data_IF_843399027046
#
_entry.id   IF_843399027046
#
_cell.length_a   1.000
_cell.length_b   1.000
_cell.length_c   1.000
_cell.angle_alpha   90.00
_cell.angle_beta   90.00
_cell.angle_gamma   90.00
#
_symmetry.space_group_name_H-M   'P 1'
#
loop_
_entity.id
_entity.type
_entity.pdbx_description
1 polymer ?
#
# COMPACT_ATOMS: atom_id res chain seq x y z
N UNK A 1 0.77 11.34 17.80
CA UNK A 1 0.89 11.19 19.60
C UNK A 1 2.06 11.84 20.07
N UNK A 2 3.45 10.88 19.61
CA UNK A 2 4.66 11.55 19.99
C UNK A 2 5.08 13.14 19.80
N UNK A 3 4.61 13.45 18.79
CA UNK A 3 4.50 15.53 18.31
C UNK A 3 4.03 15.93 19.90
N UNK A 4 3.04 15.55 20.06
CA UNK A 4 1.91 16.17 21.27
C UNK A 4 2.88 16.01 22.25
N UNK A 5 3.50 14.66 22.74
CA UNK A 5 4.39 14.36 24.03
C UNK A 5 5.61 15.35 24.06
N UNK A 6 5.64 15.29 22.99
CA UNK A 6 7.37 16.37 22.63
C UNK A 6 6.82 17.70 22.72
N UNK A 7 5.62 17.99 22.23
CA UNK A 7 5.07 19.92 23.02
C UNK A 7 5.17 20.04 24.23
N UNK A 8 3.98 18.96 24.91
CA UNK A 8 3.74 18.90 26.18
C UNK A 8 4.57 18.08 27.34
N UNK A 9 6.43 18.26 27.12
CA UNK A 9 6.86 17.70 27.87
C UNK A 9 7.35 17.80 29.14
N UNK A 10 6.78 19.38 29.31
CA UNK A 10 7.20 19.85 31.01
C UNK A 10 5.67 19.30 31.60
N UNK A 11 4.71 19.12 31.00
CA UNK A 11 2.97 19.18 31.51
C UNK A 11 3.17 17.45 32.04
N UNK A 12 3.79 16.70 30.77
CA UNK A 12 4.28 15.21 30.93
C UNK A 12 5.17 14.46 32.40
N UNK A 13 6.24 15.29 32.44
CA UNK A 13 7.15 15.25 33.10
C UNK A 13 6.83 15.58 34.22
N UNK A 14 6.03 16.82 34.54
CA UNK A 14 5.29 17.41 35.93
C UNK A 14 4.89 16.09 36.73
N UNK A 15 4.00 15.73 35.50
CA UNK A 15 2.64 14.98 36.28
C UNK A 15 3.31 13.29 36.18
N UNK A 16 4.02 12.78 35.86
CA UNK A 16 4.63 11.80 36.05
C UNK A 16 5.34 11.59 37.12
N UNK A 17 6.47 12.68 37.70
CA UNK A 17 7.37 12.66 38.54
C UNK A 17 6.15 13.05 40.17
N UNK A 18 5.12 13.41 40.36
CA UNK A 18 4.03 13.34 41.18
C UNK A 18 3.70 11.74 41.40
N UNK A 19 4.18 11.80 42.83
CA UNK A 19 4.42 10.91 43.46
C UNK A 19 2.61 10.38 43.45
N UNK A 20 1.91 11.01 43.86
CA UNK A 20 0.66 10.62 44.45
C UNK A 20 -0.35 9.99 42.90
N UNK A 21 -0.01 10.29 41.94
CA UNK A 21 -0.38 9.68 40.64
C UNK A 21 -0.38 8.24 40.12
N UNK A 22 1.48 7.92 40.90
CA UNK A 22 1.63 6.64 40.49
C UNK A 22 1.89 6.68 39.31
N UNK A 23 1.96 7.39 38.62
CA UNK A 23 2.60 7.42 37.29
C UNK A 23 4.15 7.16 37.02
N UNK A 24 5.19 7.06 38.13
CA UNK A 24 6.31 7.40 38.28
C UNK A 24 7.40 6.09 37.17
N UNK A 25 7.10 5.31 36.74
CA UNK A 25 6.93 4.02 36.24
C UNK A 25 7.03 4.94 35.10
N UNK A 26 6.88 5.69 33.69
CA UNK A 26 6.45 6.14 32.72
C UNK A 26 6.89 8.40 32.78
N UNK A 27 8.05 7.89 33.86
CA UNK A 27 8.67 9.14 33.85
C UNK A 27 10.10 9.07 32.71
N UNK A 28 10.01 10.20 31.88
CA UNK A 28 11.32 9.78 30.68
C UNK A 28 12.29 10.66 31.41
N UNK A 29 13.46 9.93 31.16
CA UNK A 29 14.75 10.61 31.27
C UNK A 29 14.88 11.39 29.50
N UNK A 30 15.72 12.07 29.94
CA UNK A 30 16.95 13.03 29.06
C UNK A 30 17.36 12.45 27.70
N UNK A 31 17.73 11.32 27.88
CA UNK A 31 17.74 10.25 26.60
C UNK A 31 17.02 10.26 26.04
N UNK A 32 16.22 9.67 26.76
CA UNK A 32 14.94 8.76 26.06
C UNK A 32 14.07 10.10 25.77
N UNK A 33 13.87 11.48 26.09
CA UNK A 33 13.07 12.55 25.24
C UNK A 33 14.15 12.68 24.33
N UNK A 34 15.13 12.49 24.04
CA UNK A 34 15.90 12.73 22.61
C UNK A 34 15.95 11.65 21.76
N UNK A 35 14.93 10.44 22.39
CA UNK A 35 15.13 9.23 21.30
C UNK A 35 13.48 9.37 20.76
N UNK A 36 12.68 10.19 21.40
CA UNK A 36 11.01 10.43 20.89
C UNK A 36 11.54 11.71 19.99
N UNK A 37 12.27 13.00 20.42
CA UNK A 37 12.68 14.10 19.26
C UNK A 37 12.95 13.11 17.92
N UNK A 38 14.09 12.27 18.37
CA UNK A 38 14.49 11.67 16.87
C UNK A 38 13.47 10.58 16.16
N UNK A 39 12.65 10.11 17.12
CA UNK A 39 11.95 9.07 16.34
C UNK A 39 10.43 9.99 16.06
N UNK A 40 10.14 11.44 16.49
CA UNK A 40 9.16 12.05 15.58
C UNK A 40 10.04 12.93 14.82
N UNK A 41 11.16 13.28 14.35
CA UNK A 41 11.87 13.75 13.10
C UNK A 41 12.08 13.12 11.75
N UNK A 42 12.18 11.59 12.08
CA UNK A 42 12.61 10.70 10.97
C UNK A 42 11.11 10.21 10.65
N UNK A 43 10.02 9.53 11.49
CA UNK A 43 8.73 9.09 10.92
C UNK A 43 7.87 10.09 11.07
N UNK A 44 7.58 11.36 10.86
CA UNK A 44 6.54 11.64 11.16
C UNK A 44 6.19 12.01 9.75
N UNK A 45 7.45 12.77 8.63
CA UNK A 45 6.78 12.77 7.09
C UNK A 45 6.59 11.58 6.49
N UNK A 46 7.49 9.96 6.97
CA UNK A 46 6.96 9.09 6.60
C UNK A 46 5.21 9.09 6.90
N UNK A 47 5.22 9.10 7.78
CA UNK A 47 3.67 8.85 8.27
C UNK A 47 2.49 9.93 7.84
N UNK A 48 2.64 11.23 8.01
CA UNK A 48 1.54 11.84 7.11
C UNK A 48 1.62 11.46 5.92
N UNK A 49 2.57 11.05 5.49
CA UNK A 49 2.64 11.14 3.44
C UNK A 49 1.62 9.80 3.73
N UNK A 50 1.98 8.78 4.47
CA UNK A 50 1.26 7.44 4.29
C UNK A 50 -0.46 8.10 4.50
N UNK A 51 -1.02 8.54 5.88
CA UNK A 51 -2.09 8.75 6.17
C UNK A 51 -2.81 9.92 5.25
N UNK A 52 -2.38 10.43 4.42
CA UNK A 52 -2.30 11.31 3.56
C UNK A 52 -3.72 10.29 2.25
N UNK A 53 -5.39 10.70 2.33
CA UNK A 53 -6.26 9.82 1.62
C UNK A 53 -6.33 9.79 -0.11
N UNK A 54 -5.25 10.73 -0.50
CA UNK A 54 -5.02 10.89 -2.09
C UNK A 54 -4.05 10.07 -2.70
N UNK A 55 -3.22 9.26 -1.99
CA UNK A 55 -1.96 8.27 -2.57
C UNK A 55 -1.92 6.93 -2.28
N UNK A 56 -2.83 6.20 -1.22
CA UNK A 56 -2.90 5.15 -1.27
C UNK A 56 -3.83 4.19 -1.89
N UNK A 57 -3.83 4.64 -2.93
CA UNK A 57 -4.24 3.31 -4.31
C UNK A 57 -3.55 2.23 -4.25
N UNK A 58 -4.01 0.93 -4.86
CA UNK A 58 -3.33 -0.25 -5.29
C UNK A 58 -2.26 -0.22 -6.70
N UNK A 59 -2.49 1.05 -7.07
CA UNK A 59 -2.01 1.72 -8.30
C UNK A 59 -1.00 2.20 -7.92
N UNK A 60 -0.81 2.69 -6.95
CA UNK A 60 0.39 3.55 -6.40
C UNK A 60 1.11 3.18 -4.99
N UNK A 61 0.90 1.97 -5.10
CA UNK A 61 1.57 1.24 -3.74
C UNK A 61 3.32 0.88 -3.61
N UNK A 62 4.02 0.83 -4.94
CA UNK A 62 5.44 1.08 -4.91
C UNK A 62 5.83 2.06 -4.91
N UNK A 63 5.38 3.23 -5.88
CA UNK A 63 5.76 4.49 -5.64
C UNK A 63 5.51 5.25 -4.62
N UNK A 64 4.43 4.75 -3.55
CA UNK A 64 4.46 5.32 -2.06
C UNK A 64 5.48 4.35 -1.07
N UNK A 65 5.62 3.38 -1.28
CA UNK A 65 6.89 2.44 -0.64
C UNK A 65 8.29 3.22 -0.74
N UNK A 66 8.44 3.58 -2.47
CA UNK A 66 9.54 4.17 -2.41
C UNK A 66 9.79 5.19 -2.25
N UNK A 67 9.05 6.14 -2.13
CA UNK A 67 8.87 7.62 -1.02
C UNK A 67 9.25 7.29 0.31
N UNK A 68 8.49 6.22 0.71
CA UNK A 68 8.68 6.02 2.30
C UNK A 68 10.31 5.59 2.31
N UNK A 69 10.84 4.52 1.65
CA UNK A 69 12.02 4.45 1.55
C UNK A 69 13.06 5.84 1.39
N UNK A 70 12.57 6.28 0.38
CA UNK A 70 13.57 7.47 0.87
C UNK A 70 14.07 8.40 1.79
N UNK A 71 12.18 8.89 1.95
CA UNK A 71 12.42 9.95 3.58
C UNK A 71 12.67 9.27 5.25
N UNK A 72 12.88 7.74 5.18
CA UNK A 72 13.31 7.34 5.76
C UNK A 72 14.97 7.21 5.82
N UNK A 73 15.53 6.99 4.46
CA UNK A 73 16.65 7.32 4.39
C UNK A 73 17.56 8.72 4.26
N UNK A 74 16.65 9.60 4.22
CA UNK A 74 16.72 11.32 4.15
C UNK A 74 16.95 12.01 5.61
N UNK A 75 18.39 11.57 6.05
CA UNK A 75 18.49 11.89 7.30
C UNK A 75 18.96 13.14 7.89
N UNK A 76 19.24 14.03 6.94
CA UNK A 76 20.25 14.82 6.65
C UNK A 76 21.52 14.72 7.39
N UNK A 77 21.64 16.02 8.05
CA UNK A 77 23.07 15.80 9.02
C UNK A 77 22.72 15.72 10.71
N UNK A 78 21.76 15.66 11.27
CA UNK A 78 21.33 14.93 12.41
C UNK A 78 22.20 13.55 12.79
N UNK A 79 22.61 13.94 13.73
CA UNK A 79 22.93 12.60 14.60
C UNK A 79 21.95 11.99 15.35
N UNK A 80 21.75 10.89 15.04
CA UNK A 80 20.45 9.79 15.67
C UNK A 80 20.75 9.35 16.64
N UNK A 81 20.06 9.28 17.87
CA UNK A 81 20.17 7.80 18.51
C UNK A 81 20.10 6.48 18.10
N UNK A 82 21.03 5.74 18.54
CA UNK A 82 21.37 4.45 18.34
C UNK A 82 19.81 3.86 18.31
N UNK A 83 19.02 3.64 19.41
CA UNK A 83 17.88 3.19 19.24
C UNK A 83 16.90 3.49 17.54
N UNK A 84 17.49 4.54 17.69
CA UNK A 84 16.32 5.14 16.31
C UNK A 84 17.05 4.78 15.17
N UNK A 85 18.11 4.66 14.60
CA UNK A 85 18.44 3.80 13.46
C UNK A 85 18.11 2.33 13.68
N UNK A 86 17.98 1.85 14.98
CA UNK A 86 17.79 0.46 14.67
C UNK A 86 16.33 0.33 14.46
N UNK A 87 15.19 0.89 14.92
CA UNK A 87 13.99 1.35 14.11
C UNK A 87 13.78 1.78 12.88
N UNK A 88 14.26 2.53 12.67
CA UNK A 88 14.56 3.07 10.97
C UNK A 88 14.44 1.56 9.89
N UNK A 89 16.13 1.06 10.77
CA UNK A 89 16.52 -0.55 9.95
C UNK A 89 15.33 -1.38 10.07
N UNK A 90 14.22 -1.50 11.61
CA UNK A 90 13.10 -2.66 11.41
C UNK A 90 11.98 -2.32 10.45
N UNK A 91 11.59 -0.59 10.13
CA UNK A 91 10.75 -0.08 9.44
C UNK A 91 11.34 -0.38 8.04
N UNK A 92 12.45 -0.34 7.88
CA UNK A 92 12.61 -0.50 6.32
C UNK A 92 13.07 -2.02 5.94
N UNK A 93 13.06 -3.03 6.96
CA UNK A 93 12.80 -4.80 7.01
C UNK A 93 11.46 -4.79 6.84
N UNK A 94 10.39 -4.21 7.43
CA UNK A 94 9.41 -4.30 7.10
C UNK A 94 8.45 -3.83 5.79
N UNK A 95 8.68 -2.57 5.58
CA UNK A 95 8.63 -2.61 3.74
C UNK A 95 8.79 -3.05 3.00
N UNK A 96 10.44 -3.71 3.08
CA UNK A 96 10.75 -4.79 2.19
C UNK A 96 9.82 -6.14 2.20
N UNK A 97 9.56 -6.45 3.82
CA UNK A 97 8.35 -7.70 3.36
C UNK A 97 6.85 -7.59 2.89
N UNK A 98 6.74 -5.95 3.04
CA UNK A 98 5.48 -5.29 1.70
C UNK A 98 5.67 -5.55 0.59
N UNK A 99 7.17 -5.39 0.22
CA UNK A 99 6.99 -5.44 -1.00
C UNK A 99 7.14 -6.80 -1.85
N UNK A 100 7.64 -7.97 -0.93
CA UNK A 100 7.40 -8.94 -1.50
C UNK A 100 6.22 -9.84 -1.26
N UNK A 101 5.28 -8.84 -0.69
CA UNK A 101 3.77 -9.42 -0.71
C UNK A 101 3.15 -8.45 -1.61
N UNK A 102 3.18 -7.51 -2.35
CA UNK A 102 3.02 -6.94 -3.44
C UNK A 102 3.38 -7.74 -4.84
N UNK A 103 4.14 -8.07 -4.99
CA UNK A 103 5.50 -8.74 -5.75
C UNK A 103 4.11 -10.19 -6.10
N UNK A 104 3.98 -11.20 -4.79
CA UNK A 104 3.76 -12.21 -4.69
C UNK A 104 2.42 -12.61 -5.22
N UNK A 105 1.93 -11.28 -5.54
CA UNK A 105 0.65 -10.98 -5.48
C UNK A 105 -0.17 -10.57 -6.62
N UNK A 106 -0.91 -11.14 -7.44
CA UNK A 106 -1.13 -11.51 -9.52
C UNK A 106 -1.95 -10.02 -9.20
N UNK A 107 -3.33 -10.14 -7.67
CA UNK A 107 -3.81 -8.75 -7.81
C UNK A 107 -3.26 -7.53 -8.12
N UNK A 108 -2.08 -7.67 -7.51
CA UNK A 108 -1.03 -6.13 -7.51
C UNK A 108 -0.33 -6.13 -8.48
N UNK A 109 -0.06 -6.99 -9.07
CA UNK A 109 1.02 -6.98 -10.14
C UNK A 109 0.15 -6.17 -11.49
N UNK A 110 -0.99 -6.98 -11.50
CA UNK A 110 -2.22 -7.28 -12.52
C UNK A 110 -2.32 -5.51 -13.17
N UNK A 111 -2.81 -4.50 -11.65
CA UNK A 111 -3.34 -3.53 -10.99
C UNK A 111 -1.95 -2.76 -11.61
N UNK A 112 -0.78 -2.97 -11.08
CA UNK A 112 0.10 -2.27 -11.81
C UNK A 112 0.37 -2.07 -13.01
N UNK A 113 0.09 -3.17 -13.86
CA UNK A 113 0.43 -3.16 -15.32
C UNK A 113 -0.83 -2.66 -16.18
N UNK A 114 -1.81 -2.79 -15.61
CA UNK A 114 -3.44 -1.53 -15.79
C UNK A 114 -3.50 -0.25 -15.45
N UNK A 115 -2.14 0.10 -14.63
CA UNK A 115 -2.26 1.66 -14.43
C UNK A 115 -2.35 2.29 -15.82
N UNK A 116 -3.13 3.11 -15.95
CA UNK A 116 -3.09 3.80 -17.54
C UNK A 116 -2.26 5.17 -17.83
N UNK A 117 -1.27 5.52 -16.78
CA UNK A 117 -0.08 6.15 -16.87
C UNK A 117 1.20 5.10 -16.64
N UNK A 118 1.13 3.71 -16.21
CA UNK A 118 2.12 3.31 -16.37
C UNK A 118 2.02 1.72 -17.81
N UNK A 119 2.80 2.40 -18.84
CA UNK A 119 2.80 1.92 -19.81
C UNK A 119 4.29 1.00 -19.24
N UNK A 120 4.02 -0.69 -19.54
CA UNK A 120 5.25 -1.71 -19.60
C UNK A 120 6.42 -1.41 -19.85
N UNK A 121 6.64 -0.28 -20.62
CA UNK A 121 8.09 0.02 -20.91
C UNK A 121 8.81 1.23 -19.56
N UNK A 122 8.11 1.31 -18.92
CA UNK A 122 8.18 1.97 -17.39
C UNK A 122 8.94 0.66 -16.46
N UNK A 123 8.46 -0.20 -16.31
CA UNK A 123 9.03 -1.24 -15.70
C UNK A 123 10.18 -1.29 -16.69
N UNK A 124 10.81 -1.52 -17.74
CA UNK A 124 11.66 -1.87 -18.41
C UNK A 124 13.22 -0.78 -17.78
N UNK A 125 12.25 0.42 -17.93
CA UNK A 125 13.58 1.88 -17.49
C UNK A 125 13.93 1.60 -16.14
N UNK A 126 12.70 1.02 -15.61
CA UNK A 126 13.01 0.88 -13.94
C UNK A 126 13.89 -0.24 -13.62
N UNK A 127 14.49 -1.00 -14.43
CA UNK A 127 15.01 -1.72 -14.52
C UNK A 127 14.43 -3.80 -13.26
N UNK A 128 13.20 -3.58 -13.80
CA UNK A 128 12.25 -5.13 -13.42
C UNK A 128 13.12 -6.11 -13.64
N UNK A 129 12.92 -7.28 -13.43
CA UNK A 129 13.63 -8.66 -14.02
C UNK A 129 12.90 -8.81 -15.47
N UNK A 130 13.27 -9.19 -16.50
CA UNK A 130 12.83 -9.62 -17.58
C UNK A 130 11.92 -10.55 -17.54
N UNK A 131 12.19 -11.48 -16.96
CA UNK A 131 11.49 -12.72 -16.44
C UNK A 131 10.12 -12.74 -15.97
N UNK A 132 10.23 -11.05 -14.87
CA UNK A 132 9.60 -10.86 -14.44
C UNK A 132 8.01 -10.10 -15.03
N UNK A 133 8.61 -9.79 -15.71
CA UNK A 133 7.82 -8.83 -16.92
C UNK A 133 7.02 -9.47 -18.12
N UNK A 134 7.56 -10.78 -18.09
CA UNK A 134 7.03 -12.03 -19.09
C UNK A 134 6.02 -12.51 -18.43
N UNK A 135 6.46 -13.08 -17.35
CA UNK A 135 5.25 -13.81 -16.40
C UNK A 135 3.95 -12.60 -16.55
N UNK A 136 4.41 -11.42 -15.91
CA UNK A 136 2.90 -10.51 -15.71
C UNK A 136 2.02 -10.21 -16.97
N UNK A 137 3.02 -10.64 -17.99
CA UNK A 137 2.19 -10.18 -19.94
C UNK A 137 1.60 -11.63 -19.65
N UNK A 138 1.82 -12.48 -19.74
CA UNK A 138 1.28 -14.43 -19.69
C UNK A 138 0.41 -14.19 -18.84
N UNK A 139 0.45 -13.74 -17.64
CA UNK A 139 -0.80 -13.64 -16.40
C UNK A 139 -1.94 -13.00 -17.25
N UNK A 140 -1.36 -11.78 -17.43
CA UNK A 140 -2.72 -10.60 -18.05
C UNK A 140 -3.39 -11.43 -19.58
N UNK A 141 -2.35 -11.88 -20.21
CA UNK A 141 -3.63 -12.49 -21.13
C UNK A 141 -3.87 -13.63 -21.36
N UNK A 142 -3.90 -14.30 -20.13
CA UNK A 142 -4.50 -15.20 -19.24
C UNK A 142 -5.73 -14.94 -19.07
N UNK A 143 -5.59 -13.84 -18.07
CA UNK A 143 -6.75 -13.26 -17.61
C UNK A 143 -7.78 -12.50 -18.55
N UNK A 144 -7.32 -12.44 -19.60
CA UNK A 144 -7.89 -11.06 -20.43
C UNK A 144 -8.94 -12.24 -21.21
N UNK A 145 -8.02 -13.29 -21.46
CA UNK A 145 -8.83 -14.66 -22.25
C UNK A 145 -10.34 -15.44 -21.64
N UNK A 146 -9.29 -15.71 -20.47
CA UNK A 146 -11.05 -15.61 -19.37
C UNK A 146 -11.70 -15.57 -19.23
N UNK A 147 -11.56 -13.96 -19.25
CA UNK A 147 -12.76 -12.95 -19.06
C UNK A 147 -13.22 -12.92 -20.72
N UNK A 148 -12.83 -12.56 -21.60
CA UNK A 148 -13.35 -12.76 -23.36
C UNK A 148 -14.18 -14.30 -23.27
N UNK A 149 -13.53 -15.19 -22.85
CA UNK A 149 -14.24 -16.37 -22.95
C UNK A 149 -16.00 -16.12 -22.00
N UNK A 150 -15.96 -15.96 -20.86
CA UNK A 150 -16.91 -15.37 -20.08
C UNK A 150 -18.05 -14.70 -20.78
N UNK A 151 -17.76 -13.38 -21.11
CA UNK A 151 -18.56 -12.66 -21.92
C UNK A 151 -18.79 -13.06 -23.50
N UNK A 152 -18.09 -13.86 -23.77
CA UNK A 152 -18.70 -14.33 -25.01
C UNK A 152 -19.90 -15.93 -24.72
N UNK A 153 -19.57 -16.35 -23.32
CA UNK A 153 -20.27 -17.26 -23.19
C UNK A 153 -22.01 -16.22 -22.79
N UNK A 154 -21.82 -15.78 -21.93
CA UNK A 154 -23.13 -15.00 -21.11
C UNK A 154 -23.71 -14.10 -22.32
N UNK A 155 -23.00 -13.89 -23.63
CA UNK A 155 -23.49 -13.11 -24.67
C UNK A 155 -24.57 -14.30 -25.39
N UNK A 156 -23.78 -15.42 -25.48
CA UNK A 156 -24.52 -16.48 -26.56
C UNK A 156 -25.38 -17.15 -25.51
N UNK A 157 -25.66 -17.50 -24.24
CA UNK A 157 -26.55 -17.50 -22.97
C UNK A 157 -27.98 -16.47 -23.44
N UNK A 158 -27.63 -15.48 -23.42
CA UNK A 158 -28.07 -13.96 -23.50
C UNK A 158 -29.10 -14.40 -24.56
N UNK A 159 -28.10 -14.31 -25.36
CA UNK A 159 -28.75 -14.60 -27.64
C UNK A 159 -30.02 -15.71 -27.27
N UNK A 160 -29.25 -16.72 -26.92
CA UNK A 160 -29.96 -18.44 -26.72
C UNK A 160 -31.42 -18.12 -25.86
N UNK A 161 -31.03 -17.76 -24.67
CA UNK A 161 -32.52 -17.18 -24.16
C UNK A 161 -33.56 -16.43 -25.17
N UNK A 162 -32.95 -15.53 -25.98
CA UNK A 162 -34.09 -14.50 -26.41
C UNK A 162 -34.53 -15.02 -27.71
N UNK A 163 -33.69 -16.46 -28.44
CA UNK A 163 -34.35 -16.89 -29.78
C UNK A 163 -34.78 -17.93 -28.77
N UNK A 164 -35.44 -18.07 -27.98
CA UNK A 164 -36.29 -19.21 -27.16
C UNK A 164 -37.21 -18.24 -26.73
N UNK A 165 -37.19 -17.46 -26.35
CA UNK A 165 -38.64 -16.36 -25.78
C UNK A 165 -39.01 -15.84 -27.31
N UNK A 166 -38.72 -15.69 -28.10
CA UNK A 166 -38.98 -14.96 -29.32
C UNK A 166 -39.70 -15.98 -30.32
N UNK A 167 -38.94 -17.72 -30.49
CA UNK A 167 -39.92 -18.96 -30.91
C UNK A 167 -40.93 -19.48 -30.32
N UNK A 168 -41.09 -19.41 -28.98
CA UNK A 168 -41.99 -19.35 -28.07
C UNK A 168 -43.35 -18.39 -28.14
N UNK A 169 -42.90 -17.52 -28.28
CA UNK A 169 -43.77 -16.35 -28.76
C UNK A 169 -44.35 -16.45 -30.42
N UNK A 170 -43.86 -16.63 -31.16
CA UNK A 170 -44.47 -17.12 -32.09
C UNK A 170 -45.31 -18.54 -32.52
N UNK A 171 -45.03 -19.24 -31.87
CA UNK A 171 -45.78 -20.97 -31.73
C UNK A 171 -46.74 -20.13 -30.94
N UNK A 172 -47.22 -19.53 -29.74
CA UNK A 172 -48.32 -19.47 -29.29
C UNK A 172 -49.26 -18.41 -30.04
N UNK A 173 -48.70 -17.40 -31.05
CA UNK A 173 -49.33 -16.53 -31.80
C UNK A 173 -50.15 -17.78 -33.21
N UNK A 174 -49.84 -18.98 -33.44
CA UNK A 174 -50.19 -19.10 -34.37
C UNK A 174 -51.55 -20.64 -33.29
N UNK A 175 -51.47 -20.29 -32.31
CA UNK A 175 -52.28 -21.47 -31.51
C UNK A 175 -54.20 -20.72 -31.24
N UNK A 176 -54.39 -19.33 -32.04
CA UNK A 176 -55.42 -18.91 -32.28
C UNK A 176 -55.80 -18.75 -33.46
#
# INVERSE_FOLDING_TARGET
MLRFAEQYREVIDAITSNKTYGLRKFELDDDEWKVVGDLVYVFKTATLFFSSDAISTISNVISTMDAIDDILQSRGDRKLQPAVLRAVALGRATLQRYYQKTDASDIYRLALVLHPSSKLECYRTNGFDADWISDTENMLRKQYKAYSNRMAKNRKDTIEVRVFLTTLAELMSHLH
#
